data_IF_797983483573
#
_entry.id   IF_797983483573
#
_cell.length_a   1.000
_cell.length_b   1.000
_cell.length_c   1.000
_cell.angle_alpha   90.00
_cell.angle_beta   90.00
_cell.angle_gamma   90.00
#
_symmetry.space_group_name_H-M   'P 1'
#
loop_
_entity.id
_entity.type
_entity.pdbx_description
1 polymer ?
#
# COMPACT_ATOMS: atom_id res chain seq x y z
N UNK A 1 -34.50 -6.44 -1.66
CA UNK A 1 -33.55 -7.80 -1.41
C UNK A 1 -34.38 -8.30 -2.61
N UNK A 2 -33.26 -8.01 -4.07
CA UNK A 2 -33.19 -8.95 -4.79
C UNK A 2 -32.62 -10.35 -4.63
N UNK A 3 -33.18 -11.56 -4.17
CA UNK A 3 -33.43 -12.83 -3.75
C UNK A 3 -32.84 -13.74 -5.11
N UNK A 4 -31.93 -13.12 -5.67
CA UNK A 4 -31.44 -14.16 -6.84
C UNK A 4 -31.55 -15.54 -6.16
N UNK A 5 -32.62 -16.58 -6.55
CA UNK A 5 -32.46 -17.65 -6.52
C UNK A 5 -31.64 -18.39 -7.54
N UNK A 6 -29.85 -18.43 -6.79
CA UNK A 6 -28.55 -19.28 -7.66
C UNK A 6 -29.09 -20.66 -7.68
N UNK A 7 -28.67 -21.54 -8.56
CA UNK A 7 -28.69 -23.09 -7.39
C UNK A 7 -27.08 -23.17 -6.72
N UNK A 8 -27.00 -23.57 -5.80
CA UNK A 8 -25.88 -23.59 -4.79
C UNK A 8 -24.64 -23.86 -5.51
N UNK A 9 -24.31 -24.71 -6.80
CA UNK A 9 -23.24 -24.98 -7.50
C UNK A 9 -22.45 -23.64 -8.25
N UNK A 10 -23.56 -22.63 -8.65
CA UNK A 10 -23.40 -21.27 -9.13
C UNK A 10 -23.04 -20.45 -8.55
N UNK A 11 -23.56 -20.76 -7.28
CA UNK A 11 -22.74 -19.78 -5.85
C UNK A 11 -21.79 -20.22 -5.43
N UNK A 12 -21.23 -21.64 -5.42
CA UNK A 12 -19.83 -21.54 -5.19
C UNK A 12 -18.85 -22.08 -5.97
N UNK A 13 -19.21 -21.72 -7.11
CA UNK A 13 -18.03 -21.39 -8.45
C UNK A 13 -17.89 -19.80 -8.58
N UNK A 14 -18.58 -19.20 -7.73
CA UNK A 14 -18.52 -17.61 -8.12
C UNK A 14 -17.22 -17.12 -7.09
N UNK A 15 -16.16 -16.26 -7.64
CA UNK A 15 -15.55 -15.33 -6.69
C UNK A 15 -16.26 -14.35 -5.72
N UNK A 16 -15.62 -14.19 -4.83
CA UNK A 16 -16.80 -13.01 -3.98
C UNK A 16 -15.16 -12.15 -3.69
N UNK A 17 -15.41 -10.86 -2.62
CA UNK A 17 -14.39 -9.92 -2.48
C UNK A 17 -14.28 -9.73 -0.95
N UNK A 18 -13.82 -8.87 -0.25
CA UNK A 18 -13.48 -8.46 0.99
C UNK A 18 -12.90 -7.08 0.65
N UNK A 19 -13.64 -6.17 0.99
CA UNK A 19 -13.65 -4.71 0.89
C UNK A 19 -13.17 -4.18 1.89
N UNK A 20 -11.08 -3.52 2.17
CA UNK A 20 -10.48 -3.46 2.96
C UNK A 20 -11.41 -2.12 3.51
N UNK A 21 -11.00 -1.25 4.84
CA UNK A 21 -11.35 0.16 5.06
C UNK A 21 -9.77 0.70 4.82
N UNK A 22 -9.31 -0.12 4.81
CA UNK A 22 -7.97 0.86 4.47
C UNK A 22 -7.71 0.27 3.79
N UNK A 23 -6.13 0.73 2.59
CA UNK A 23 -5.35 -0.03 1.52
C UNK A 23 -4.41 -0.97 1.76
N UNK A 24 -4.22 -1.45 1.73
CA UNK A 24 -2.93 -2.62 1.98
C UNK A 24 -2.24 -2.96 0.82
N UNK A 25 -0.55 -2.69 1.16
CA UNK A 25 0.61 -2.74 -0.23
C UNK A 25 0.43 -4.57 -0.22
N UNK A 26 0.45 -4.58 -1.66
CA UNK A 26 0.40 -6.04 -2.08
C UNK A 26 2.01 -6.78 -1.52
N UNK A 27 2.15 -8.05 -0.91
CA UNK A 27 3.38 -8.33 -0.28
C UNK A 27 4.79 -8.67 -1.98
N UNK A 28 3.84 -9.22 -3.08
CA UNK A 28 4.52 -9.45 -4.09
C UNK A 28 5.15 -8.27 -4.97
N UNK A 29 4.75 -6.76 -4.19
CA UNK A 29 5.61 -5.49 -4.87
C UNK A 29 6.74 -5.36 -4.10
N UNK A 30 6.97 -5.46 -3.06
CA UNK A 30 7.32 -4.73 -2.26
C UNK A 30 8.80 -6.15 -1.90
N UNK A 31 7.87 -6.51 -1.47
CA UNK A 31 8.85 -8.37 -0.44
C UNK A 31 9.86 -8.59 -1.91
N UNK A 32 9.01 -9.09 -2.93
CA UNK A 32 10.07 -9.83 -3.61
C UNK A 32 11.09 -9.07 -4.77
N UNK A 33 12.13 -9.74 -5.41
CA UNK A 33 13.29 -9.29 -5.97
C UNK A 33 12.93 -9.39 -7.24
N UNK A 34 12.56 -8.61 -7.84
CA UNK A 34 12.70 -6.76 -7.96
C UNK A 34 12.02 -6.31 -7.06
N UNK A 35 12.04 -5.42 -6.06
CA UNK A 35 11.30 -4.57 -5.36
C UNK A 35 10.79 -3.70 -6.46
N UNK A 36 9.40 -4.06 -6.87
CA UNK A 36 8.89 -3.06 -7.75
C UNK A 36 8.51 -1.32 -7.24
N UNK A 37 7.95 -1.74 -5.92
CA UNK A 37 7.78 -0.44 -5.69
C UNK A 37 8.64 0.44 -4.93
N UNK A 38 10.36 0.07 -4.58
CA UNK A 38 10.93 0.42 -4.04
C UNK A 38 12.03 0.77 -5.26
N UNK A 39 11.66 0.22 -6.49
CA UNK A 39 12.45 0.61 -7.78
C UNK A 39 11.90 2.03 -8.60
N UNK A 40 10.58 2.03 -8.33
CA UNK A 40 9.89 3.61 -8.52
C UNK A 40 10.02 4.40 -7.94
N UNK A 41 9.56 4.14 -6.54
CA UNK A 41 9.65 5.47 -5.47
C UNK A 41 11.37 5.80 -4.97
N UNK A 42 12.42 4.80 -5.47
CA UNK A 42 13.66 4.97 -5.39
C UNK A 42 14.06 4.48 -4.02
N UNK A 43 13.52 4.25 -3.12
CA UNK A 43 13.52 3.65 -1.79
C UNK A 43 13.86 2.20 -1.32
N UNK A 44 14.61 2.29 -0.54
CA UNK A 44 15.05 0.95 -0.18
C UNK A 44 14.36 0.10 1.09
N UNK A 45 14.10 -0.98 0.79
CA UNK A 45 13.25 -2.63 1.29
C UNK A 45 12.91 -1.69 2.47
N UNK A 46 13.77 -1.50 3.76
CA UNK A 46 14.06 -0.93 5.04
C UNK A 46 13.33 -0.04 5.43
N UNK A 47 13.33 1.40 4.42
CA UNK A 47 12.42 2.18 4.08
C UNK A 47 11.01 2.02 4.13
N UNK A 48 10.68 1.66 3.05
CA UNK A 48 9.63 0.98 2.28
C UNK A 48 8.88 0.04 3.47
N UNK A 49 9.77 -1.11 4.31
CA UNK A 49 9.09 -1.44 5.50
C UNK A 49 8.30 -0.63 6.83
N UNK A 50 9.46 0.14 6.87
CA UNK A 50 8.70 1.19 8.15
C UNK A 50 7.59 1.88 7.82
N UNK A 51 7.42 2.67 6.61
CA UNK A 51 6.37 3.22 5.95
C UNK A 51 5.36 2.26 5.81
N UNK A 52 4.95 1.29 5.93
CA UNK A 52 4.00 0.37 5.43
C UNK A 52 3.26 -0.80 6.74
N UNK A 53 4.11 -0.54 7.22
CA UNK A 53 4.37 -1.20 8.81
C UNK A 53 4.10 -0.26 9.99
N UNK A 54 3.26 0.96 9.60
CA UNK A 54 2.92 1.88 10.66
C UNK A 54 4.58 2.40 11.20
N UNK A 55 5.44 2.30 11.12
CA UNK A 55 6.74 2.70 12.12
C UNK A 55 6.90 4.15 12.24
N UNK A 56 7.11 4.74 10.97
CA UNK A 56 7.55 5.79 10.59
C UNK A 56 6.61 6.48 9.64
N UNK A 57 6.28 8.02 9.94
CA UNK A 57 5.73 9.18 8.42
C UNK A 57 6.94 9.07 7.49
N UNK A 58 6.46 8.98 6.38
CA UNK A 58 6.97 9.73 5.16
C UNK A 58 6.38 10.92 4.38
N UNK A 59 7.20 12.13 4.36
CA UNK A 59 6.84 13.14 3.72
C UNK A 59 6.71 12.60 2.24
N UNK A 60 5.57 13.15 1.64
CA UNK A 60 4.43 13.15 0.48
C UNK A 60 4.87 14.28 -0.39
N UNK A 61 4.64 15.50 0.40
CA UNK A 61 4.67 16.63 0.29
C UNK A 61 5.14 17.74 1.14
N UNK A 62 6.35 18.25 1.00
CA UNK A 62 7.24 19.59 1.74
C UNK A 62 6.04 20.35 2.16
N UNK A 63 5.32 20.87 1.41
CA UNK A 63 5.17 21.98 1.36
C UNK A 63 5.93 23.52 1.21
N UNK A 64 4.90 24.60 2.60
CA UNK A 64 5.81 25.24 2.83
C UNK A 64 7.08 24.82 3.52
N UNK A 65 7.31 24.34 4.31
CA UNK A 65 8.62 23.33 5.41
C UNK A 65 9.46 22.93 4.15
N UNK A 66 9.48 23.39 2.81
CA UNK A 66 10.35 23.17 1.67
C UNK A 66 11.78 23.69 2.05
N UNK A 67 12.98 23.11 2.24
CA UNK A 67 14.20 23.38 3.04
C UNK A 67 14.50 22.95 4.40
N UNK A 68 13.27 22.37 5.12
CA UNK A 68 13.18 21.96 6.36
C UNK A 68 13.29 20.56 6.37
N UNK A 69 12.65 19.93 5.63
CA UNK A 69 12.25 18.41 5.07
C UNK A 69 11.78 18.35 3.43
N UNK A 70 12.26 17.44 3.16
CA UNK A 70 11.95 16.87 1.67
C UNK A 70 11.14 15.80 1.48
N UNK A 71 10.78 15.60 0.12
CA UNK A 71 10.36 14.52 0.16
C UNK A 71 10.77 13.32 -0.24
N UNK A 72 10.15 12.11 0.33
CA UNK A 72 10.75 11.05 0.81
C UNK A 72 11.38 11.03 1.94
N UNK A 73 11.11 11.83 2.94
CA UNK A 73 12.01 11.69 4.47
C UNK A 73 11.09 10.79 5.46
N UNK A 74 11.56 10.36 5.91
CA UNK A 74 10.80 9.36 7.13
C UNK A 74 11.32 10.33 8.76
N UNK A 75 9.90 10.33 9.11
CA UNK A 75 10.06 11.57 10.29
C UNK A 75 9.71 10.23 11.48
N UNK A 76 9.65 10.37 12.79
CA UNK A 76 9.11 9.93 13.50
C UNK A 76 7.85 10.87 14.41
N UNK A 77 7.14 10.07 14.95
CA UNK A 77 5.95 10.74 15.30
C UNK A 77 6.07 12.38 16.27
N UNK A 78 7.60 12.25 16.78
CA UNK A 78 7.78 13.40 17.56
C UNK A 78 8.28 14.68 16.59
N UNK A 79 8.55 14.04 15.53
CA UNK A 79 9.34 14.99 14.68
C UNK A 79 7.73 15.35 13.67
N UNK A 80 7.13 14.48 13.44
CA UNK A 80 5.66 15.03 12.67
C UNK A 80 5.18 16.34 13.60
N UNK A 81 4.83 15.69 14.67
CA UNK A 81 4.36 16.72 15.61
C UNK A 81 4.48 17.95 15.56
N UNK A 82 6.25 18.19 15.61
CA UNK A 82 6.91 19.48 15.70
C UNK A 82 6.75 19.94 14.74
N UNK A 83 6.70 19.52 13.66
CA UNK A 83 6.47 20.22 12.58
C UNK A 83 5.05 20.56 12.06
N UNK A 84 3.99 19.81 12.46
CA UNK A 84 2.73 20.12 12.39
C UNK A 84 2.68 21.46 13.87
N UNK A 85 3.03 21.40 14.49
CA UNK A 85 2.83 23.16 15.31
C UNK A 85 3.58 24.25 14.97
N UNK A 86 4.60 23.57 13.17
CA UNK A 86 5.00 24.71 12.75
C UNK A 86 4.26 25.66 11.90
N UNK A 87 3.41 24.79 11.17
CA UNK A 87 2.45 24.82 10.35
C UNK A 87 1.19 25.84 10.60
N UNK A 88 0.88 26.68 10.21
CA UNK A 88 -0.01 27.93 9.80
C UNK A 88 -1.58 27.02 10.40
N UNK A 89 -2.19 27.14 10.73
CA UNK A 89 -3.61 26.74 11.05
C UNK A 89 -4.59 26.14 10.33
N UNK A 90 -3.88 27.29 8.71
CA UNK A 90 -5.03 27.24 7.82
C UNK A 90 -4.29 25.87 7.11
N UNK A 91 -3.36 26.15 6.85
CA UNK A 91 -2.34 24.61 5.94
C UNK A 91 -3.04 23.58 6.08
N UNK A 92 -3.71 23.15 7.32
CA UNK A 92 -4.84 21.56 7.05
C UNK A 92 -5.91 21.71 5.97
N UNK A 93 -6.33 22.89 6.09
CA UNK A 93 -7.98 22.69 5.07
C UNK A 93 -7.29 23.11 3.95
N UNK A 94 -6.31 23.21 3.24
CA UNK A 94 -5.37 23.56 1.89
C UNK A 94 -5.96 21.90 1.46
N UNK A 95 -6.18 21.86 -0.49
CA UNK A 95 -6.67 20.76 -0.57
C UNK A 95 -5.23 19.54 -0.83
N UNK A 96 -5.56 18.79 -0.64
CA UNK A 96 -3.88 18.20 -1.20
C UNK A 96 -3.12 17.76 -2.61
N UNK A 97 -3.85 18.64 -3.67
CA UNK A 97 -2.97 19.51 -4.64
C UNK A 97 -2.79 20.68 -4.39
N UNK A 98 -2.95 21.50 -3.54
CA UNK A 98 -2.34 22.72 -3.24
C UNK A 98 -0.50 22.28 -2.86
N UNK A 99 -0.03 23.17 -3.57
CA UNK A 99 1.60 23.33 -3.77
C UNK A 99 2.06 23.46 -2.52
N UNK A 100 1.27 24.12 -1.23
CA UNK A 100 1.70 25.00 -0.38
C UNK A 100 1.64 23.79 0.98
N UNK A 101 0.25 22.77 0.82
CA UNK A 101 -0.33 22.15 1.50
C UNK A 101 1.22 20.96 2.31
N UNK A 102 1.54 20.52 3.98
CA UNK A 102 2.14 19.86 4.08
C UNK A 102 1.61 18.28 4.47
N UNK A 103 2.22 17.32 3.24
CA UNK A 103 1.15 16.37 3.39
C UNK A 103 2.32 14.90 3.70
N UNK A 104 2.26 14.39 4.98
CA UNK A 104 2.70 13.35 5.60
C UNK A 104 2.05 11.96 5.84
N UNK A 105 2.14 10.87 5.39
CA UNK A 105 1.50 9.94 5.99
C UNK A 105 2.05 8.62 6.45
N UNK A 106 1.32 7.47 6.91
CA UNK A 106 1.98 6.09 7.00
C UNK A 106 1.07 5.31 6.38
N UNK A 107 1.96 4.35 6.27
CA UNK A 107 1.17 2.80 5.41
C UNK A 107 0.99 2.56 4.22
N UNK A 108 0.05 1.70 3.42
CA UNK A 108 -0.15 2.10 2.27
C UNK A 108 -0.55 3.13 1.17
N UNK A 109 -2.12 3.59 2.43
CA UNK A 109 -1.94 4.99 2.02
C UNK A 109 -0.89 5.88 1.37
N UNK A 110 -0.10 5.87 2.00
CA UNK A 110 1.08 6.81 1.76
C UNK A 110 1.70 6.64 0.83
N UNK A 111 2.17 4.83 0.67
CA UNK A 111 2.25 4.49 -0.86
C UNK A 111 2.03 4.73 -2.22
N UNK A 112 0.62 4.61 -1.64
CA UNK A 112 -0.44 4.93 -3.19
C UNK A 112 -0.61 5.89 -3.25
N UNK A 113 -0.27 7.18 -2.73
CA UNK A 113 -0.31 8.45 -3.39
C UNK A 113 1.02 8.94 -3.74
N UNK A 114 1.84 8.66 -3.23
CA UNK A 114 3.19 8.69 -3.55
C UNK A 114 3.61 7.84 -5.15
N UNK A 115 2.97 6.69 -5.70
CA UNK A 115 2.80 5.69 -6.70
C UNK A 115 1.94 6.83 -7.62
N UNK A 116 0.84 7.69 -7.62
CA UNK A 116 0.30 7.85 -8.00
C UNK A 116 0.64 9.20 -8.53
N UNK A 117 1.65 9.79 -7.90
CA UNK A 117 2.19 11.29 -8.28
C UNK A 117 3.13 11.12 -8.92
N UNK A 118 3.67 9.86 -9.19
CA UNK A 118 4.73 9.60 -10.37
C UNK A 118 5.25 9.64 -11.98
N UNK A 119 5.91 10.45 -12.21
CA UNK A 119 5.46 10.66 -13.74
C UNK A 119 6.78 10.06 -14.37
N UNK A 120 6.28 8.94 -14.94
CA UNK A 120 7.06 7.66 -15.33
C UNK A 120 7.93 8.34 -16.74
N UNK A 121 7.06 9.42 -17.70
CA UNK A 121 8.27 9.68 -18.80
C UNK A 121 9.67 10.96 -17.92
N UNK A 122 9.54 11.29 -16.98
CA UNK A 122 10.44 12.24 -16.42
C UNK A 122 11.30 11.29 -15.78
N UNK A 123 10.76 10.57 -15.14
CA UNK A 123 11.78 9.54 -14.24
C UNK A 123 12.32 8.70 -14.84
N UNK A 124 11.83 7.93 -15.89
CA UNK A 124 12.81 7.60 -17.68
C UNK A 124 13.66 8.26 -17.76
N UNK A 125 13.66 9.47 -18.30
CA UNK A 125 14.37 9.86 -18.59
C UNK A 125 15.51 10.40 -18.04
N UNK A 126 15.41 10.58 -16.32
CA UNK A 126 16.15 11.40 -15.08
C UNK A 126 17.02 9.54 -15.24
N UNK A 127 16.69 8.72 -15.31
CA UNK A 127 17.39 7.35 -15.40
C UNK A 127 18.61 7.10 -15.97
N UNK A 128 17.76 7.37 -17.37
CA UNK A 128 18.80 7.00 -18.82
C UNK A 128 20.04 8.07 -18.69
N UNK A 129 19.57 9.41 -18.22
CA UNK A 129 20.58 10.37 -18.18
C UNK A 129 21.79 9.86 -16.76
N UNK A 130 20.91 9.25 -16.03
CA UNK A 130 22.09 8.68 -14.47
C UNK A 130 22.98 7.71 -15.01
N UNK A 131 22.46 6.73 -15.75
CA UNK A 131 22.80 5.71 -16.30
C UNK A 131 24.09 5.88 -17.37
N UNK A 132 23.91 6.62 -17.69
CA UNK A 132 24.79 7.35 -19.31
C UNK A 132 26.31 8.42 -18.75
N UNK A 133 25.64 8.98 -17.33
CA UNK A 133 26.93 10.09 -16.88
C UNK A 133 27.55 9.49 -15.87
N UNK A 134 26.69 8.59 -15.23
CA UNK A 134 27.73 8.29 -13.63
C UNK A 134 29.21 7.63 -13.80
N UNK A 135 29.79 7.55 -12.85
CA UNK A 135 31.31 7.60 -13.15
C UNK A 135 31.15 5.91 -12.14
N UNK A 136 30.50 5.56 -11.77
CA UNK A 136 30.22 4.23 -10.84
C UNK A 136 29.17 3.10 -11.48
N UNK A 137 30.06 2.03 -11.74
CA UNK A 137 29.63 1.07 -12.50
C UNK A 137 28.17 0.59 -11.64
N UNK A 138 28.30 0.46 -10.32
CA UNK A 138 27.37 -0.28 -9.29
C UNK A 138 26.05 0.78 -9.87
N UNK A 139 26.21 1.86 -9.41
CA UNK A 139 25.46 2.99 -9.77
C UNK A 139 24.56 2.94 -11.10
N UNK A 140 25.15 2.77 -12.06
CA UNK A 140 24.63 2.58 -13.50
C UNK A 140 24.09 1.25 -13.82
N UNK A 141 24.14 0.11 -13.13
CA UNK A 141 23.54 -1.30 -12.99
C UNK A 141 22.50 -0.63 -11.85
N UNK A 142 22.12 -0.03 -11.06
CA UNK A 142 20.96 0.18 -10.51
C UNK A 142 20.44 1.20 -10.76
N UNK A 143 20.47 1.88 -11.82
CA UNK A 143 19.66 2.72 -12.76
C UNK A 143 19.14 1.87 -13.92
N UNK A 144 19.63 0.94 -14.35
CA UNK A 144 19.52 0.58 -15.28
C UNK A 144 18.88 -0.55 -14.83
N UNK A 145 18.37 -1.36 -13.53
CA UNK A 145 17.78 -1.71 -13.04
C UNK A 145 16.10 -1.12 -12.68
N UNK A 146 16.42 -0.47 -12.04
CA UNK A 146 15.01 0.58 -11.86
C UNK A 146 14.46 1.29 -13.68
N UNK A 147 15.17 1.73 -14.52
CA UNK A 147 14.86 1.74 -15.63
C UNK A 147 13.91 0.69 -16.50
N UNK A 148 14.37 -0.27 -15.94
CA UNK A 148 13.90 -1.59 -16.79
C UNK A 148 12.47 -2.03 -15.69
N UNK A 149 11.88 -1.92 -14.86
CA UNK A 149 11.17 -1.36 -14.18
C UNK A 149 10.05 -0.32 -14.62
N UNK A 150 10.62 0.92 -14.53
CA UNK A 150 9.85 2.18 -15.04
C UNK A 150 9.54 2.00 -16.17
N UNK A 151 10.17 1.36 -17.48
CA UNK A 151 9.80 1.00 -18.73
C UNK A 151 8.53 -0.14 -19.09
N UNK A 152 8.38 -0.79 -18.16
CA UNK A 152 7.65 -1.88 -18.63
C UNK A 152 6.32 -1.32 -17.68
N UNK A 153 6.30 -0.45 -17.02
CA UNK A 153 5.08 0.65 -16.73
C UNK A 153 4.71 1.30 -17.93
N UNK A 154 5.65 1.98 -18.23
CA UNK A 154 5.25 2.85 -19.23
C UNK A 154 4.66 2.20 -20.85
N UNK A 155 5.20 1.09 -21.10
CA UNK A 155 5.01 0.33 -22.04
C UNK A 155 3.23 -0.28 -21.83
N UNK A 156 3.35 -0.68 -20.45
CA UNK A 156 1.65 -0.81 -20.04
C UNK A 156 1.10 0.52 -19.89
N UNK A 157 1.05 1.64 -20.18
CA UNK A 157 0.24 2.23 -19.89
C UNK A 157 -1.30 2.14 -20.17
N UNK A 158 -2.40 2.16 -19.55
CA UNK A 158 -3.73 2.52 -19.80
C UNK A 158 -4.18 1.00 -19.68
N UNK A 159 -3.39 -0.21 -19.69
CA UNK A 159 -3.56 -1.61 -18.19
C UNK A 159 -3.12 -1.86 -17.31
N UNK A 160 -1.74 -1.24 -17.29
CA UNK A 160 -1.53 -0.85 -15.49
C UNK A 160 -1.29 0.40 -15.01
N UNK A 161 -1.23 0.44 -13.89
CA UNK A 161 -1.01 1.73 -13.30
C UNK A 161 -0.28 1.66 -11.75
N UNK A 162 0.82 2.56 -11.48
CA UNK A 162 1.81 1.88 -10.04
C UNK A 162 0.74 1.71 -9.00
N UNK A 163 -0.27 2.63 -9.15
CA UNK A 163 -0.93 2.83 -7.75
C UNK A 163 -2.01 1.56 -7.52
N UNK A 164 -2.27 0.36 -8.89
CA UNK A 164 -2.78 -0.60 -8.75
C UNK A 164 -1.96 -1.66 -7.91
N UNK A 165 -0.62 -1.64 -7.53
CA UNK A 165 0.04 -2.46 -6.60
C UNK A 165 -0.58 -2.11 -4.86
N UNK A 166 -1.07 -1.60 -4.49
CA UNK A 166 -1.97 -1.23 -3.32
C UNK A 166 -3.01 -1.68 -3.50
N UNK A 167 -3.73 -2.49 -2.43
CA UNK A 167 -4.87 -3.61 -2.90
C UNK A 167 -5.67 -2.96 -1.77
N UNK A 168 -7.40 -2.68 -2.47
CA UNK A 168 -8.33 -2.11 -1.70
C UNK A 168 -9.64 -3.21 -1.68
N UNK A 169 -9.56 -3.81 -2.29
CA UNK A 169 -10.49 -5.27 -2.36
C UNK A 169 -9.50 -6.45 -2.99
N UNK A 170 -9.49 -7.40 -1.19
CA UNK A 170 -8.76 -8.72 -1.66
C UNK A 170 -9.70 -9.69 -2.52
N UNK A 171 -9.48 -10.36 -3.13
CA UNK A 171 -10.37 -11.45 -4.58
C UNK A 171 -10.43 -12.54 -3.42
N UNK A 172 -11.88 -13.29 -3.36
CA UNK A 172 -12.10 -14.55 -2.08
C UNK A 172 -12.61 -15.66 -3.57
N UNK A 173 -11.37 -16.38 -3.76
CA UNK A 173 -11.50 -17.89 -4.50
C UNK A 173 -13.05 -18.47 -4.11
N UNK A 174 -13.56 -19.00 -5.03
CA UNK A 174 -14.27 -19.59 -5.06
C UNK A 174 -14.38 -21.00 -4.18
N UNK A 175 -15.69 -21.15 -3.35
CA UNK A 175 -15.59 -22.52 -2.00
C UNK A 175 -15.39 -23.41 -2.11
N UNK A 176 -15.43 -23.98 -3.82
CA UNK A 176 -14.99 -25.20 -3.79
C UNK A 176 -13.33 -25.55 -4.13
N UNK A 177 -12.84 -24.37 -4.11
CA UNK A 177 -11.30 -24.33 -4.32
C UNK A 177 -10.73 -24.30 -2.84
N UNK A 178 -11.67 -24.03 -1.74
CA UNK A 178 -11.29 -24.38 -0.08
C UNK A 178 -12.57 -24.81 0.34
N UNK A 179 -12.49 -26.25 0.08
CA UNK A 179 -13.89 -26.90 0.67
C UNK A 179 -13.74 -27.40 1.91
N UNK A 180 -14.94 -27.11 2.89
CA UNK A 180 -14.74 -28.11 4.06
C UNK A 180 -15.27 -29.64 3.65
N UNK A 181 -14.04 -30.58 4.37
CA UNK A 181 -14.82 -31.78 3.98
C UNK A 181 -14.96 -32.66 5.18
N UNK A 182 -16.12 -33.24 5.45
CA UNK A 182 -16.61 -34.03 6.49
C UNK A 182 -15.46 -35.22 6.84
N UNK A 183 -14.88 -35.14 8.01
CA UNK A 183 -14.10 -36.92 8.41
C UNK A 183 -14.96 -37.63 9.03
N UNK A 184 -14.03 -38.72 9.66
CA UNK A 184 -15.03 -39.37 10.22
C UNK A 184 -14.92 -38.94 11.90
N UNK A 185 -15.47 -39.29 12.36
CA UNK A 185 -16.06 -39.08 13.79
C UNK A 185 -16.89 -37.89 14.09
N UNK A 186 -17.22 -37.20 12.97
CA UNK A 186 -17.76 -35.94 13.08
C UNK A 186 -17.34 -34.42 12.85
N UNK A 187 -16.12 -35.11 12.75
CA UNK A 187 -14.85 -33.48 12.63
C UNK A 187 -15.12 -33.24 11.08
N UNK A 188 -14.41 -31.92 11.04
CA UNK A 188 -14.36 -31.14 9.75
C UNK A 188 -12.88 -30.52 9.34
N UNK A 189 -12.19 -31.15 8.12
CA UNK A 189 -11.40 -30.67 7.59
C UNK A 189 -11.43 -29.19 6.87
N UNK A 190 -10.93 -28.31 7.16
CA UNK A 190 -11.14 -27.41 6.53
C UNK A 190 -10.11 -26.65 5.46
N UNK A 191 -9.44 -26.24 4.56
CA UNK A 191 -8.55 -25.65 3.87
C UNK A 191 -7.64 -24.42 4.88
N UNK A 192 -6.69 -24.34 4.59
CA UNK A 192 -5.72 -23.46 5.71
C UNK A 192 -6.23 -21.90 5.05
N UNK A 193 -6.93 -21.72 3.47
CA UNK A 193 -7.24 -20.50 3.22
C UNK A 193 -8.22 -20.19 4.06
N UNK A 194 -9.47 -20.68 4.13
CA UNK A 194 -10.50 -20.10 5.19
C UNK A 194 -10.13 -19.42 6.33
N UNK A 195 -9.00 -20.14 6.68
CA UNK A 195 -9.01 -18.86 8.49
C UNK A 195 -8.25 -17.74 8.23
N UNK A 196 -6.68 -18.10 6.91
CA UNK A 196 -6.44 -16.35 6.38
C UNK A 196 -7.28 -15.78 6.13
N UNK A 197 -8.63 -16.01 5.22
CA UNK A 197 -9.58 -15.25 4.94
C UNK A 197 -10.39 -14.53 6.52
N UNK A 198 -10.82 -15.47 7.39
CA UNK A 198 -11.69 -15.27 8.44
C UNK A 198 -10.59 -14.35 9.23
N UNK A 199 -9.20 -14.26 9.32
CA UNK A 199 -8.82 -13.53 9.77
C UNK A 199 -8.47 -11.97 9.59
N UNK A 200 -8.51 -11.90 7.96
CA UNK A 200 -8.15 -10.89 7.21
C UNK A 200 -9.93 -9.87 7.51
N UNK A 201 -11.26 -11.00 7.44
CA UNK A 201 -12.37 -10.20 7.72
C UNK A 201 -12.66 -9.80 9.06
N UNK A 202 -12.21 -10.58 10.16
CA UNK A 202 -11.90 -9.93 11.74
C UNK A 202 -11.04 -8.84 12.10
N UNK A 203 -10.30 -8.72 11.21
CA UNK A 203 -9.15 -7.78 11.57
C UNK A 203 -9.98 -6.44 10.76
N UNK A 204 -10.24 -6.29 9.37
CA UNK A 204 -11.14 -5.48 8.47
C UNK A 204 -12.26 -4.58 9.78
N UNK A 205 -13.18 -5.67 10.06
CA UNK A 205 -14.33 -5.70 10.62
C UNK A 205 -14.02 -4.71 12.08
N UNK A 206 -12.59 -5.28 12.86
CA UNK A 206 -12.63 -4.51 13.87
C UNK A 206 -11.62 -3.03 14.15
N UNK A 207 -11.06 -2.62 12.86
CA UNK A 207 -10.65 -1.81 12.27
C UNK A 207 -11.91 -0.90 12.13
N UNK A 208 -12.90 -1.33 11.51
CA UNK A 208 -14.03 -0.46 10.70
C UNK A 208 -14.92 -0.07 12.14
N UNK A 209 -15.02 -1.04 13.16
CA UNK A 209 -15.21 -0.11 14.34
C UNK A 209 -14.88 0.99 15.34
N UNK A 210 -13.32 0.55 15.00
CA UNK A 210 -12.56 1.69 15.89
C UNK A 210 -12.14 2.81 15.30
N UNK A 211 -12.79 3.26 13.56
CA UNK A 211 -12.57 4.43 13.35
C UNK A 211 -14.12 4.62 13.73
N UNK A 212 -15.04 3.91 13.01
CA UNK A 212 -16.72 4.67 13.91
C UNK A 212 -16.80 5.49 14.71
N UNK A 213 -16.08 4.77 16.59
CA UNK A 213 -15.82 5.06 17.69
C UNK A 213 -14.90 6.28 17.70
N UNK A 214 -14.01 6.77 16.88
CA UNK A 214 -13.13 7.85 16.73
C UNK A 214 -11.70 6.59 17.46
N UNK A 215 -11.33 5.83 17.81
CA UNK A 215 -10.33 5.29 18.64
C UNK A 215 -9.35 6.21 18.89
N UNK A 216 -8.79 6.12 19.81
CA UNK A 216 -7.07 6.95 19.73
C UNK A 216 -6.47 6.69 18.26
N UNK A 217 -5.43 7.44 17.91
CA UNK A 217 -4.51 6.63 16.64
C UNK A 217 -3.60 6.09 16.88
N UNK A 218 -3.33 6.44 18.44
CA UNK A 218 -2.42 4.85 18.48
C UNK A 218 -2.89 3.32 18.19
N UNK A 219 -3.90 3.37 18.38
CA UNK A 219 -5.22 1.63 18.73
C UNK A 219 -5.35 1.68 17.43
N UNK A 220 -5.24 2.70 16.41
CA UNK A 220 -5.96 2.53 14.84
C UNK A 220 -4.86 2.51 13.92
N UNK A 221 -3.57 2.89 14.26
CA UNK A 221 -2.47 2.48 13.82
C UNK A 221 -1.64 0.80 13.80
N UNK A 222 -1.79 0.25 15.19
CA UNK A 222 -1.69 -1.11 15.47
C UNK A 222 -2.52 -1.94 14.68
N UNK A 223 -3.79 -1.47 14.70
CA UNK A 223 -4.97 -2.54 13.64
C UNK A 223 -4.55 -2.52 12.23
N UNK A 224 -4.20 -1.31 11.77
CA UNK A 224 -4.15 -0.78 10.60
C UNK A 224 -2.80 -2.09 10.17
N UNK A 225 -2.39 -1.77 11.19
CA UNK A 225 -0.46 -2.63 10.75
C UNK A 225 -1.10 -4.14 10.57
N UNK A 226 -2.12 -4.24 11.58
CA UNK A 226 -2.06 -6.28 12.04
C UNK A 226 -3.41 -6.25 10.81
N UNK A 227 -3.63 -5.75 10.28
CA UNK A 227 -4.55 -5.67 8.78
C UNK A 227 -3.58 -5.84 7.72
N UNK A 228 -2.28 -4.86 7.25
CA UNK A 228 -1.24 -5.51 6.77
C UNK A 228 -0.75 -6.82 6.95
N UNK A 229 -0.45 -7.28 7.99
CA UNK A 229 0.17 -8.34 8.19
C UNK A 229 -0.88 -9.44 8.24
N UNK A 230 -2.30 -9.80 7.95
CA UNK A 230 -3.13 -10.55 7.90
C UNK A 230 -3.39 -10.58 6.33
N UNK A 231 -2.87 -9.86 5.26
CA UNK A 231 -3.36 -9.87 4.31
C UNK A 231 -1.68 -10.31 3.07
N UNK A 232 -0.60 -10.03 4.53
CA UNK A 232 0.33 -10.42 3.95
C UNK A 232 0.22 -11.68 3.73
#
# INVERSE_FOLDING_TARGET
>A
LFRSVTEKKVCRERMGHIQLVVPVAHIWYFRSLPNKIGYLLGLPTKKLDAIIYYERYVVIQPGILEGEVAQYDLLEEGEYLDLLEKLPSDNQYLEDSDPNKFVAKMGAEAIYDLLSRIDLDSLSYELRNRAGSDASQQRKSEALKRLQVVESFRASRGRNKPEWMIVRIVPVIPPELRPLVPLDGGRFATSDLNDLYRRVIIRNNRLKRLIEIKAPEVILRNEKRMLQEAVD
#
